data_IF_852118984239
#
_entry.id   IF_852118984239
#
_cell.length_a   1.000
_cell.length_b   1.000
_cell.length_c   1.000
_cell.angle_alpha   90.00
_cell.angle_beta   90.00
_cell.angle_gamma   90.00
#
_symmetry.space_group_name_H-M   'P 1'
#
loop_
_entity.id
_entity.type
_entity.pdbx_description
1 polymer ?
#
# COMPACT_ATOMS: atom_id res chain seq x y z
N UNK A 1 -10.45 7.93 3.97
CA UNK A 1 -11.86 8.02 4.23
C UNK A 1 -11.75 9.90 4.03
N UNK A 2 -13.16 10.12 3.80
CA UNK A 2 -13.64 11.49 3.51
C UNK A 2 -14.03 12.07 4.99
N UNK A 3 -14.82 10.93 5.78
CA UNK A 3 -15.35 12.09 7.14
C UNK A 3 -14.04 11.84 7.79
N UNK A 4 -13.05 11.18 7.70
CA UNK A 4 -11.71 11.41 8.39
C UNK A 4 -11.22 13.04 9.06
N UNK A 5 -11.80 13.67 8.33
CA UNK A 5 -11.56 14.71 7.82
C UNK A 5 -12.19 16.07 9.16
N UNK A 6 -13.71 15.21 9.86
CA UNK A 6 -14.66 15.73 10.50
C UNK A 6 -13.92 15.59 12.20
N UNK A 7 -12.53 14.99 12.34
CA UNK A 7 -12.44 15.04 13.59
C UNK A 7 -10.58 14.68 13.59
N UNK A 8 -9.96 15.30 12.66
CA UNK A 8 -8.74 14.96 12.71
C UNK A 8 -7.98 16.52 11.99
N UNK A 9 -7.52 17.49 12.73
CA UNK A 9 -7.02 18.51 12.74
C UNK A 9 -5.70 18.69 10.98
N UNK A 10 -5.75 19.42 10.68
CA UNK A 10 -5.32 19.71 9.00
C UNK A 10 -3.80 19.53 9.17
N UNK A 11 -3.34 20.23 10.36
CA UNK A 11 -1.87 20.46 10.59
C UNK A 11 -1.19 18.97 11.69
N UNK A 12 -2.01 17.37 11.64
CA UNK A 12 -1.59 16.71 11.77
C UNK A 12 -2.14 15.50 11.45
N UNK A 13 -2.73 15.43 10.19
CA UNK A 13 -2.71 14.62 9.68
C UNK A 13 -1.81 13.64 8.77
N UNK A 14 -0.87 14.37 8.16
CA UNK A 14 0.67 13.42 7.59
C UNK A 14 0.73 12.42 8.78
N UNK A 15 1.01 12.87 10.20
CA UNK A 15 1.47 12.21 11.37
C UNK A 15 0.65 11.36 11.89
N UNK A 16 -1.26 11.58 11.61
CA UNK A 16 -2.10 10.62 11.76
C UNK A 16 -2.03 9.49 10.68
N UNK A 17 -2.09 10.06 9.64
CA UNK A 17 -1.70 9.23 8.49
C UNK A 17 -0.76 7.87 8.24
N UNK A 18 0.81 8.73 9.11
CA UNK A 18 1.66 7.79 9.24
C UNK A 18 1.90 6.64 10.24
N UNK A 19 1.15 7.09 11.44
CA UNK A 19 0.75 6.20 12.09
C UNK A 19 -0.12 4.87 11.96
N UNK A 20 -1.45 5.18 11.07
CA UNK A 20 -2.49 4.45 10.26
C UNK A 20 -1.24 3.53 9.39
N UNK A 21 -0.63 4.08 8.83
CA UNK A 21 0.07 3.20 7.63
C UNK A 21 0.87 2.29 8.74
N UNK A 22 1.47 2.89 9.68
CA UNK A 22 2.63 2.08 10.42
C UNK A 22 1.98 1.02 11.07
N UNK A 23 0.87 1.12 12.13
CA UNK A 23 0.32 0.34 12.65
C UNK A 23 -0.52 -0.89 11.23
N UNK A 24 -1.04 -0.43 10.05
CA UNK A 24 -1.71 -1.53 9.11
C UNK A 24 -0.37 -2.34 8.39
N UNK A 25 1.09 -1.78 8.42
CA UNK A 25 2.26 -2.50 8.11
C UNK A 25 2.79 -3.07 8.77
N UNK A 26 2.95 -3.22 10.49
CA UNK A 26 2.83 -3.94 11.97
C UNK A 26 1.85 -4.97 11.71
N UNK A 27 0.70 -5.07 11.66
CA UNK A 27 -0.91 -5.95 11.70
C UNK A 27 -0.30 -6.66 10.05
N UNK A 28 0.01 -6.36 8.88
CA UNK A 28 0.45 -6.77 7.73
C UNK A 28 0.94 -7.60 8.16
N UNK A 29 2.32 -7.39 8.54
CA UNK A 29 3.77 -8.05 9.26
C UNK A 29 3.63 -9.61 9.90
N UNK A 30 3.26 -9.25 10.99
CA UNK A 30 2.59 -10.20 11.72
C UNK A 30 1.30 -11.17 11.14
N UNK A 31 0.74 -11.13 10.02
CA UNK A 31 -0.53 -11.80 9.47
C UNK A 31 0.57 -12.41 8.49
N UNK A 32 1.25 -11.76 7.83
CA UNK A 32 2.19 -12.79 6.75
C UNK A 32 3.10 -13.91 7.54
N UNK A 33 3.51 -13.30 8.51
CA UNK A 33 4.46 -14.16 9.21
C UNK A 33 3.64 -15.38 9.76
N UNK A 34 2.21 -15.25 10.07
CA UNK A 34 1.80 -16.23 10.97
C UNK A 34 1.06 -17.30 9.66
N UNK A 35 0.42 -16.64 8.44
CA UNK A 35 0.47 -17.54 6.88
C UNK A 35 1.51 -18.09 6.77
N UNK A 36 2.43 -17.41 6.85
CA UNK A 36 3.64 -18.68 6.54
C UNK A 36 4.12 -19.93 7.20
N UNK A 37 3.80 -19.63 8.83
CA UNK A 37 4.02 -20.78 9.58
C UNK A 37 2.80 -21.72 9.59
N UNK A 38 1.65 -20.99 9.44
CA UNK A 38 -0.22 -22.08 9.05
C UNK A 38 -0.12 -23.07 7.83
N UNK A 39 0.37 -22.51 6.94
CA UNK A 39 0.66 -23.00 5.45
C UNK A 39 1.84 -23.86 5.29
N UNK A 40 2.86 -23.38 5.91
CA UNK A 40 4.11 -24.06 6.53
C UNK A 40 3.61 -25.84 7.28
N UNK A 41 2.65 -25.83 8.07
CA UNK A 41 2.01 -26.61 8.64
C UNK A 41 0.97 -27.54 8.31
N UNK A 42 0.63 -26.58 7.49
CA UNK A 42 -0.94 -27.40 6.47
C UNK A 42 -0.52 -28.30 5.96
N UNK A 43 -1.26 -29.69 5.57
CA UNK A 43 -0.95 -30.28 3.87
C UNK A 43 -2.38 -29.45 3.39
N UNK A 44 -2.16 -29.76 2.32
CA UNK A 44 -3.69 -29.45 1.23
C UNK A 44 -4.12 -27.84 1.40
N UNK A 45 -5.21 -27.95 1.22
CA UNK A 45 -6.30 -26.44 1.01
C UNK A 45 -6.84 -26.26 2.60
N UNK A 46 -6.51 -26.99 3.78
CA UNK A 46 -7.49 -26.88 4.78
C UNK A 46 -6.26 -25.64 5.20
N UNK A 47 -4.71 -25.29 5.20
CA UNK A 47 -4.23 -24.10 5.65
C UNK A 47 -4.45 -22.48 5.24
N UNK A 48 -5.41 -22.78 3.70
CA UNK A 48 -5.58 -21.90 3.21
C UNK A 48 -7.22 -21.66 3.82
N UNK A 49 -7.96 -22.38 3.90
CA UNK A 49 -9.47 -22.57 4.24
C UNK A 49 -9.41 -22.07 5.64
N UNK A 50 -8.57 -21.87 6.79
CA UNK A 50 -8.51 -21.69 8.27
C UNK A 50 -7.70 -20.38 8.16
N UNK A 51 -7.17 -19.82 7.02
CA UNK A 51 -6.57 -18.46 7.50
C UNK A 51 -7.62 -17.53 6.87
N UNK A 52 -8.45 -17.72 5.79
CA UNK A 52 -9.64 -17.46 5.37
C UNK A 52 -10.94 -16.79 6.24
N UNK A 53 -11.18 -17.85 6.89
CA UNK A 53 -11.92 -18.47 8.49
C UNK A 53 -11.28 -16.72 9.31
N UNK A 54 -9.96 -16.72 9.73
CA UNK A 54 -9.63 -16.00 10.59
C UNK A 54 -9.56 -14.71 9.79
N UNK A 55 -8.73 -14.60 8.96
CA UNK A 55 -9.12 -13.22 8.34
C UNK A 55 -10.81 -12.69 8.31
N UNK A 56 -11.34 -13.42 8.00
CA UNK A 56 -12.92 -13.13 7.97
C UNK A 56 -13.33 -12.59 9.22
N UNK A 57 -12.90 -13.29 9.98
CA UNK A 57 -13.60 -13.08 11.54
C UNK A 57 -12.74 -11.42 12.30
N UNK A 58 -11.44 -11.28 11.67
CA UNK A 58 -10.71 -10.23 12.14
C UNK A 58 -11.49 -8.73 11.30
N UNK A 59 -11.99 -9.08 9.87
CA UNK A 59 -12.82 -8.00 9.35
C UNK A 59 -13.87 -7.95 9.92
N UNK A 60 -14.98 -9.07 10.15
CA UNK A 60 -16.24 -8.63 11.27
C UNK A 60 -16.31 -7.84 12.54
N UNK A 61 -14.66 -8.37 12.91
CA UNK A 61 -14.28 -7.44 14.20
C UNK A 61 -14.15 -6.08 13.90
N UNK A 62 -13.40 -6.03 12.70
CA UNK A 62 -12.96 -4.50 12.78
C UNK A 62 -14.28 -3.55 12.06
N UNK A 63 -14.98 -4.39 11.44
CA UNK A 63 -16.66 -3.68 11.03
C UNK A 63 -17.44 -3.00 12.50
N UNK A 64 -17.33 -4.26 13.56
CA UNK A 64 -17.67 -3.71 14.83
C UNK A 64 -17.26 -2.70 15.02
N UNK A 65 -16.12 -2.70 15.39
CA UNK A 65 -15.23 -1.67 16.23
C UNK A 65 -15.48 -0.24 15.15
N UNK A 66 -15.86 -0.04 13.95
CA UNK A 66 -16.10 0.62 12.91
C UNK A 66 -17.19 1.37 13.48
N UNK A 67 -18.46 0.61 13.98
CA UNK A 67 -19.72 1.09 13.54
C UNK A 67 -19.93 1.54 15.33
N UNK A 68 -18.55 1.95 16.18
CA UNK A 68 -18.43 3.01 17.23
C UNK A 68 -18.07 3.99 17.27
N UNK A 69 -17.38 4.25 15.99
CA UNK A 69 -16.58 5.88 15.68
C UNK A 69 -17.94 6.48 15.52
N UNK A 70 -17.69 7.63 16.22
CA UNK A 70 -18.60 8.89 16.36
C UNK A 70 -18.38 9.65 14.80
N UNK A 71 -19.19 9.87 13.76
CA UNK A 71 -18.63 11.00 12.89
C UNK A 71 -19.07 10.42 11.28
N UNK A 72 -19.86 11.43 10.46
CA UNK A 72 -20.64 10.78 9.17
C UNK A 72 -21.76 11.10 9.72
N UNK A 73 -22.52 11.52 10.54
CA UNK A 73 -23.51 12.28 10.85
C UNK A 73 -23.80 13.17 9.31
N UNK A 74 -24.80 13.25 8.68
CA UNK A 74 -25.07 13.98 7.76
C UNK A 74 -25.35 15.18 8.40
N UNK A 75 -23.89 16.19 8.25
CA UNK A 75 -24.70 17.85 8.22
C UNK A 75 -26.10 18.09 7.04
N UNK A 76 -26.52 18.03 8.27
CA UNK A 76 -28.21 19.21 7.85
C UNK A 76 -28.15 19.39 6.56
N UNK A 77 -28.12 18.66 4.87
CA UNK A 77 -27.89 19.18 3.29
C UNK A 77 -28.56 20.65 3.22
N UNK A 78 -28.09 21.73 3.19
CA UNK A 78 -28.49 22.68 2.85
C UNK A 78 -28.79 22.14 1.25
N UNK A 79 -30.02 22.15 1.04
CA UNK A 79 -30.52 21.23 -0.55
C UNK A 79 -29.47 21.16 -1.85
N UNK A 80 -28.88 20.17 -1.42
CA UNK A 80 -28.18 20.13 -2.87
C UNK A 80 -29.27 20.12 -3.79
N UNK A 81 -29.87 21.17 -4.37
CA UNK A 81 -30.68 20.89 -5.62
C UNK A 81 -30.02 20.53 -6.91
N UNK A 82 -28.80 19.70 -6.62
CA UNK A 82 -28.23 18.86 -8.20
C UNK A 82 -28.16 17.59 -7.78
N UNK A 83 -28.24 17.29 -9.23
CA UNK A 83 -27.73 15.93 -9.18
C UNK A 83 -26.18 15.17 -8.47
N UNK A 84 -25.80 14.68 -7.90
CA UNK A 84 -24.99 14.25 -7.63
C UNK A 84 -23.72 13.32 -9.23
N UNK A 85 -24.35 13.16 -9.99
CA UNK A 85 -23.73 12.76 -11.20
C UNK A 85 -23.21 13.79 -11.80
N UNK A 86 -23.92 15.28 -11.67
CA UNK A 86 -23.81 16.71 -12.38
C UNK A 86 -22.21 17.06 -11.61
N UNK A 87 -22.83 16.88 -10.33
CA UNK A 87 -21.56 17.28 -9.39
C UNK A 87 -19.88 16.50 -10.21
N UNK A 88 -19.81 15.46 -10.02
CA UNK A 88 -18.96 14.12 -10.86
C UNK A 88 -18.68 14.95 -12.09
N UNK A 89 -19.68 15.10 -13.08
CA UNK A 89 -18.95 15.71 -14.07
C UNK A 89 -18.80 16.88 -14.18
N UNK A 90 -18.83 17.96 -13.33
CA UNK A 90 -18.12 19.13 -13.20
C UNK A 90 -17.17 18.94 -12.80
N UNK A 91 -16.44 17.99 -11.97
CA UNK A 91 -14.84 18.06 -11.40
C UNK A 91 -14.36 17.55 -12.63
N UNK A 92 -14.62 17.25 -13.70
CA UNK A 92 -13.87 16.58 -14.84
C UNK A 92 -13.76 18.25 -15.83
N UNK A 93 -14.00 19.48 -15.54
CA UNK A 93 -13.48 20.68 -16.01
C UNK A 93 -12.55 20.79 -15.32
N UNK A 94 -12.05 20.30 -14.24
CA UNK A 94 -11.08 21.06 -13.83
C UNK A 94 -9.25 20.60 -14.46
N UNK A 95 -8.91 21.49 -15.23
CA UNK A 95 -7.52 20.76 -15.76
C UNK A 95 -6.58 19.91 -15.10
N UNK A 96 -6.51 20.80 -13.80
CA UNK A 96 -5.55 19.84 -12.55
C UNK A 96 -5.89 18.54 -12.26
N UNK A 97 -7.34 18.80 -11.52
CA UNK A 97 -7.76 17.32 -11.20
C UNK A 97 -8.11 16.36 -12.50
N UNK A 98 -7.77 16.69 -13.51
CA UNK A 98 -8.03 15.61 -14.62
C UNK A 98 -6.06 15.49 -14.81
N UNK A 99 -5.38 16.10 -14.85
CA UNK A 99 -3.76 15.85 -14.43
C UNK A 99 -3.30 14.76 -13.59
N UNK A 100 -3.69 15.33 -12.39
CA UNK A 100 -3.86 14.38 -11.34
C UNK A 100 -4.56 13.29 -11.57
N UNK A 101 -5.62 12.71 -11.55
CA UNK A 101 -6.21 11.92 -12.12
C UNK A 101 -5.72 10.74 -13.35
N UNK A 102 -5.00 11.23 -14.70
CA UNK A 102 -4.35 10.80 -15.58
C UNK A 102 -2.79 10.16 -14.93
N UNK A 103 -1.90 11.36 -14.00
CA UNK A 103 -0.97 11.01 -13.40
C UNK A 103 -0.86 9.42 -12.57
N UNK A 104 -1.59 9.36 -11.58
CA UNK A 104 -2.42 7.98 -10.85
C UNK A 104 -2.98 6.86 -12.18
N UNK A 105 -3.62 7.35 -12.57
CA UNK A 105 -3.75 6.18 -13.46
C UNK A 105 -2.81 5.67 -14.34
N UNK A 106 -1.86 6.28 -14.65
CA UNK A 106 -0.41 6.05 -14.86
C UNK A 106 0.63 5.02 -14.08
N UNK A 107 0.47 5.81 -13.02
CA UNK A 107 1.44 4.96 -12.28
C UNK A 107 0.45 3.28 -11.85
N UNK A 108 -0.56 3.55 -11.38
CA UNK A 108 -1.07 2.15 -11.16
C UNK A 108 -1.07 1.53 -12.65
N UNK A 109 -1.58 1.88 -13.93
CA UNK A 109 -1.28 0.95 -14.85
C UNK A 109 0.59 0.35 -15.01
N UNK A 110 1.04 0.95 -15.04
CA UNK A 110 2.80 0.57 -14.87
C UNK A 110 2.93 0.06 -13.69
N UNK A 111 2.69 -0.15 -12.82
CA UNK A 111 2.87 -0.84 -11.46
C UNK A 111 2.23 -2.38 -11.24
N UNK A 112 1.09 -2.19 -11.76
CA UNK A 112 -0.11 -3.45 -11.86
C UNK A 112 0.98 -4.14 -12.35
N UNK A 113 1.03 -4.65 -12.62
CA UNK A 113 1.95 -5.46 -13.97
C UNK A 113 3.16 -5.86 -13.14
N UNK A 114 4.08 -4.82 -13.12
CA UNK A 114 5.03 -5.41 -11.97
C UNK A 114 4.83 -6.29 -10.70
N UNK A 115 3.70 -5.42 -9.92
CA UNK A 115 3.83 -6.39 -8.46
C UNK A 115 2.95 -7.87 -8.86
N UNK A 116 2.17 -8.12 -10.05
CA UNK A 116 2.11 -9.71 -10.13
C UNK A 116 3.45 -10.75 -11.10
N UNK A 117 4.37 -10.12 -11.71
CA UNK A 117 4.96 -10.72 -12.38
C UNK A 117 6.08 -10.74 -11.77
N UNK A 118 6.72 -9.93 -10.65
CA UNK A 118 8.07 -9.85 -9.95
C UNK A 118 8.40 -10.86 -9.29
N UNK A 119 7.56 -11.50 -8.33
CA UNK A 119 7.92 -13.02 -7.79
C UNK A 119 8.07 -13.75 -9.14
N UNK A 120 7.19 -13.98 -9.89
CA UNK A 120 7.80 -15.02 -10.76
C UNK A 120 8.93 -14.44 -12.01
N UNK A 121 9.32 -13.48 -12.43
CA UNK A 121 10.80 -13.15 -12.82
C UNK A 121 11.83 -13.12 -11.37
N UNK A 122 11.57 -13.02 -10.43
CA UNK A 122 12.53 -13.32 -9.25
C UNK A 122 12.82 -15.09 -9.37
N UNK A 123 11.56 -15.88 -9.71
CA UNK A 123 11.81 -16.69 -9.41
C UNK A 123 12.69 -17.33 -10.70
N UNK A 124 11.99 -17.01 -11.90
CA UNK A 124 12.20 -17.87 -13.18
C UNK A 124 13.70 -17.57 -13.97
N UNK A 125 13.52 -15.71 -13.56
CA UNK A 125 14.95 -15.84 -14.25
C UNK A 125 16.12 -15.58 -13.35
N UNK A 126 16.14 -14.83 -11.97
CA UNK A 126 17.19 -14.66 -11.30
C UNK A 126 17.22 -15.78 -10.56
N UNK A 127 17.32 -16.80 -10.21
CA UNK A 127 17.00 -18.06 -9.56
C UNK A 127 16.46 -18.19 -8.26
N UNK A 128 15.75 -17.43 -7.49
CA UNK A 128 15.51 -17.15 -5.94
C UNK A 128 14.49 -18.30 -5.99
N UNK A 129 14.89 -18.51 -4.75
CA UNK A 129 14.06 -19.96 -4.48
C UNK A 129 12.33 -19.25 -3.87
N UNK A 130 11.58 -20.37 -4.30
CA UNK A 130 10.16 -19.38 -3.98
C UNK A 130 10.10 -18.41 -2.29
N UNK A 131 10.46 -19.73 -1.50
CA UNK A 131 10.72 -19.05 -0.04
C UNK A 131 11.16 -17.72 0.00
N UNK A 132 12.39 -17.74 -0.77
CA UNK A 132 12.72 -16.51 -0.72
C UNK A 132 12.28 -15.35 -0.96
N UNK A 133 11.62 -15.56 -1.88
CA UNK A 133 10.79 -14.66 -2.87
C UNK A 133 9.53 -13.90 -1.86
N UNK A 134 8.95 -14.72 -1.08
CA UNK A 134 8.54 -15.01 0.29
C UNK A 134 9.63 -13.16 1.23
N UNK A 135 10.35 -13.71 1.11
CA UNK A 135 11.34 -12.51 2.27
C UNK A 135 11.27 -10.97 1.24
N UNK A 136 11.38 -10.92 0.29
CA UNK A 136 11.74 -9.72 0.00
C UNK A 136 9.44 -9.06 -0.21
N UNK A 137 9.46 -9.68 0.20
CA UNK A 137 7.62 -9.07 0.56
C UNK A 137 7.81 -8.38 1.96
N UNK A 138 8.42 -9.50 2.77
CA UNK A 138 9.07 -8.83 4.09
C UNK A 138 10.03 -7.68 4.07
N UNK A 139 10.85 -7.27 2.96
CA UNK A 139 12.01 -5.91 2.67
C UNK A 139 10.75 -4.94 2.52
N UNK A 140 9.54 -5.31 1.36
CA UNK A 140 8.99 -3.91 1.02
C UNK A 140 8.13 -3.82 2.31
N UNK A 141 7.42 -4.82 3.33
CA UNK A 141 7.17 -4.08 4.62
C UNK A 141 7.82 -3.60 5.42
N UNK A 142 9.03 -4.34 5.48
CA UNK A 142 10.01 -3.44 6.68
C UNK A 142 10.35 -1.86 5.59
N UNK A 143 10.41 -1.42 4.51
CA UNK A 143 10.98 -0.44 3.66
C UNK A 143 9.97 0.58 3.82
N UNK A 144 8.46 0.08 3.81
CA UNK A 144 7.16 1.22 4.35
C UNK A 144 7.49 1.60 5.61
N UNK A 145 7.59 0.69 6.64
CA UNK A 145 7.50 0.67 8.00
C UNK A 145 8.52 1.98 8.22
N UNK A 146 10.01 2.11 7.96
CA UNK A 146 10.95 3.17 7.82
C UNK A 146 10.13 3.94 7.11
N UNK A 147 10.09 3.86 5.96
CA UNK A 147 9.65 4.97 5.03
C UNK A 147 8.22 5.66 5.49
N UNK A 148 7.21 5.27 6.01
CA UNK A 148 6.16 5.75 6.51
C UNK A 148 6.08 7.29 7.29
N UNK A 149 7.42 6.86 8.50
CA UNK A 149 7.67 8.10 9.52
C UNK A 149 8.12 9.59 8.60
N UNK A 150 9.35 8.97 7.97
CA UNK A 150 9.66 10.11 6.68
C UNK A 150 8.80 10.17 5.93
N UNK A 151 7.89 10.01 5.68
CA UNK A 151 7.05 10.40 4.73
C UNK A 151 5.72 11.58 5.53
N UNK A 152 5.53 11.05 6.66
CA UNK A 152 4.85 11.86 7.36
C UNK A 152 5.10 12.80 7.39
N UNK A 153 6.50 12.67 8.05
CA UNK A 153 7.46 14.18 8.66
C UNK A 153 7.44 15.47 7.28
N UNK A 154 7.56 14.71 6.23
CA UNK A 154 8.59 15.57 5.17
C UNK A 154 6.75 15.89 4.48
N UNK A 155 5.86 15.28 4.38
CA UNK A 155 4.97 16.11 3.67
C UNK A 155 3.65 16.93 4.33
N UNK A 156 4.16 16.91 6.04
CA UNK A 156 3.86 17.83 6.86
C UNK A 156 4.92 19.18 6.87
N UNK A 157 6.06 19.12 6.87
CA UNK A 157 7.13 20.50 6.53
C UNK A 157 6.92 20.97 5.31
N UNK A 158 6.94 19.87 4.18
CA UNK A 158 7.21 20.49 2.93
C UNK A 158 5.91 20.56 2.02
N UNK A 159 4.76 19.55 2.47
CA UNK A 159 3.38 19.66 1.35
C UNK A 159 3.69 18.31 0.78
N UNK A 160 2.10 17.67 0.46
CA UNK A 160 2.25 16.23 -0.36
C UNK A 160 2.73 16.51 -1.32
N UNK A 161 2.93 17.62 -2.32
CA UNK A 161 3.50 17.46 -3.52
C UNK A 161 5.21 17.13 -4.19
N UNK A 162 5.58 17.62 -3.05
CA UNK A 162 7.16 17.17 -3.26
C UNK A 162 7.80 16.04 -3.23
N UNK A 163 6.63 15.15 -2.19
CA UNK A 163 6.75 14.04 -1.03
C UNK A 163 6.26 13.13 -2.72
N UNK A 164 5.04 13.33 -3.47
CA UNK A 164 4.40 12.51 -4.73
C UNK A 164 5.38 12.52 -5.24
N UNK A 165 5.92 13.40 -5.58
CA UNK A 165 6.88 13.83 -6.93
C UNK A 165 8.14 12.61 -6.84
N UNK A 166 8.94 12.28 -5.80
CA UNK A 166 9.88 11.63 -5.26
C UNK A 166 9.48 10.14 -5.23
N UNK A 167 8.71 10.08 -5.01
CA UNK A 167 7.64 8.54 -4.65
C UNK A 167 7.29 7.67 -5.94
N UNK A 168 6.83 8.77 -6.79
CA UNK A 168 6.94 8.64 -8.52
C UNK A 168 8.47 8.52 -9.16
N UNK A 169 8.96 9.27 -8.96
CA UNK A 169 10.50 8.97 -9.26
C UNK A 169 11.19 7.52 -9.16
N UNK A 170 11.26 7.46 -7.50
CA UNK A 170 11.30 6.23 -6.98
C UNK A 170 11.05 4.91 -7.50
N UNK A 171 9.55 4.70 -7.95
CA UNK A 171 8.35 4.11 -8.35
C UNK A 171 9.18 3.44 -9.95
N UNK A 172 9.60 5.06 -10.97
CA UNK A 172 10.06 4.24 -11.81
C UNK A 172 11.30 3.98 -12.05
N UNK A 173 12.05 4.04 -10.88
CA UNK A 173 13.82 3.90 -11.18
C UNK A 173 13.83 2.23 -10.77
N UNK A 174 13.21 1.75 -9.89
CA UNK A 174 12.49 0.55 -9.37
C UNK A 174 12.94 -0.73 -10.38
N UNK A 175 11.94 -0.92 -11.50
CA UNK A 175 12.65 -2.03 -12.17
C UNK A 175 14.01 -1.64 -12.85
N UNK A 176 13.69 -0.62 -13.08
CA UNK A 176 15.53 -0.81 -13.35
C UNK A 176 16.64 -1.47 -12.60
N UNK A 177 15.99 -1.10 -11.28
CA UNK A 177 17.06 -1.65 -10.36
C UNK A 177 17.19 -3.49 -10.18
N UNK A 178 15.73 -4.02 -10.51
CA UNK A 178 15.56 -5.15 -10.47
C UNK A 178 16.24 -5.74 -11.74
N UNK A 179 16.13 -4.94 -12.58
CA UNK A 179 17.01 -5.18 -13.99
C UNK A 179 18.41 -5.78 -13.85
N UNK A 180 19.14 -5.24 -12.99
CA UNK A 180 20.43 -5.09 -12.58
C UNK A 180 20.69 -6.74 -11.72
N UNK A 181 19.93 -6.67 -11.13
CA UNK A 181 19.68 -8.11 -10.06
C UNK A 181 20.76 -9.04 -10.95
N UNK A 182 21.96 -9.29 -9.97
CA UNK A 182 22.61 -10.77 -10.66
C UNK A 182 21.68 -12.07 -10.58
N UNK A 183 22.23 -13.16 -11.54
CA UNK A 183 21.16 -14.13 -12.15
C UNK A 183 21.86 -15.21 -11.53
N UNK A 184 21.22 -16.02 -10.82
CA UNK A 184 21.90 -17.34 -9.97
C UNK A 184 23.17 -17.00 -9.27
N UNK A 185 23.16 -16.49 -8.40
CA UNK A 185 24.89 -16.02 -8.07
C UNK A 185 24.12 -15.80 -5.97
N UNK A 186 24.91 -15.71 -5.58
CA UNK A 186 24.84 -15.89 -3.78
C UNK A 186 24.50 -14.18 -3.55
N UNK A 187 24.82 -12.85 -4.55
CA UNK A 187 24.39 -12.01 -4.29
C UNK A 187 22.71 -11.28 -4.81
N UNK A 188 22.53 -12.52 -5.44
CA UNK A 188 20.80 -12.08 -5.66
C UNK A 188 20.15 -11.91 -4.98
N UNK A 189 19.79 -12.45 -3.58
CA UNK A 189 19.11 -12.01 -2.39
C UNK A 189 19.11 -11.18 -2.13
N UNK A 190 20.35 -10.63 -2.06
CA UNK A 190 20.59 -9.30 -0.88
C UNK A 190 20.49 -8.07 -1.47
N UNK A 191 20.69 -8.39 -3.14
CA UNK A 191 20.47 -7.12 -4.14
C UNK A 191 18.90 -7.48 -3.96
N UNK A 192 18.05 -8.27 -4.32
CA UNK A 192 16.70 -8.18 -4.34
C UNK A 192 15.82 -7.77 -3.55
N UNK A 193 16.15 -7.72 -1.84
CA UNK A 193 16.22 -7.67 -0.89
C UNK A 193 16.01 -5.84 -0.71
N UNK A 194 17.52 -5.41 -1.29
CA UNK A 194 17.49 -4.22 -0.77
C UNK A 194 16.80 -3.52 -1.78
N UNK A 195 16.33 -3.57 -3.01
CA UNK A 195 15.58 -3.47 -3.92
C UNK A 195 14.38 -3.55 -3.06
N UNK A 196 13.51 -4.21 -2.79
CA UNK A 196 12.18 -4.28 -2.31
C UNK A 196 12.54 -3.78 -0.73
N UNK A 197 12.83 -3.59 0.15
CA UNK A 197 13.07 -2.06 0.79
C UNK A 197 12.94 -1.14 0.39
N UNK A 198 13.76 -1.00 -0.83
CA UNK A 198 13.33 0.99 -1.64
C UNK A 198 11.90 0.50 -2.09
N UNK A 199 11.67 -0.28 -2.46
CA UNK A 199 10.08 -0.57 -2.83
C UNK A 199 9.18 0.19 -1.90
N UNK A 200 9.22 -0.31 -0.41
CA UNK A 200 7.96 0.06 0.54
C UNK A 200 8.34 1.06 0.78
#
# INVERSE_FOLDING_TARGET
MPWRQEYIPNNIRGKYSAKDSMITTIAGFGAVMLSGVVIGRAVGITGYLSLFLIGGSFGLLGVWFYSHIPGGAPRAREKAEGSIWAGMLDSLKDRNFLRFLFGIAFVILATGPLNAFLPLFMQEEVGIGAGNVILLQMGVLFGSLVSSYLWGWSSDRYGSKPAMMFSVFWRVLLPVIYMFTPRNAAMSLPYAMFASMIQG
#
